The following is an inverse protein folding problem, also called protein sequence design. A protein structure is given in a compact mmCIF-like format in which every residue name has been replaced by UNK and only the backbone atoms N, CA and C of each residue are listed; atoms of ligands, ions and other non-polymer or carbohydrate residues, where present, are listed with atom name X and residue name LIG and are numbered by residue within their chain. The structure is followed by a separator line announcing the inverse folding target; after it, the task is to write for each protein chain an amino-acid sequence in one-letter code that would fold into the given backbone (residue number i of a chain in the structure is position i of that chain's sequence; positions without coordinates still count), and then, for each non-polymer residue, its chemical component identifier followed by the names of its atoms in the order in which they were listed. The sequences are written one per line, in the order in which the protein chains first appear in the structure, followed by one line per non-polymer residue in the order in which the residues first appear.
data_IF_623096522677
#
_entry.id   IF_623096522677
#
_cell.length_a   1.000
_cell.length_b   1.000
_cell.length_c   1.000
_cell.angle_alpha   90.00
_cell.angle_beta   90.00
_cell.angle_gamma   90.00
#
_symmetry.space_group_name_H-M   'P 1'
#
loop_
_entity.id
_entity.type
_entity.pdbx_description
1 polymer ?
#
# COMPACT_ATOMS: atom_id res chain seq x y z
N UNK A 1 37.18 -53.56 -18.73
CA UNK A 1 37.40 -51.72 -18.46
C UNK A 1 36.49 -51.14 -18.42
N UNK A 2 36.15 -50.60 -17.42
CA UNK A 2 34.74 -49.86 -16.63
C UNK A 2 34.71 -48.75 -17.18
N UNK A 3 34.02 -47.76 -18.26
CA UNK A 3 34.02 -46.61 -18.66
C UNK A 3 33.11 -46.12 -17.74
N UNK A 4 33.92 -45.11 -16.77
CA UNK A 4 33.03 -43.97 -15.77
C UNK A 4 32.53 -43.03 -16.35
N UNK A 5 31.51 -42.96 -16.41
CA UNK A 5 30.52 -41.93 -17.22
C UNK A 5 30.36 -40.44 -16.11
N UNK A 6 31.44 -39.77 -16.28
CA UNK A 6 30.74 -38.08 -15.39
C UNK A 6 29.73 -37.44 -15.62
N UNK A 7 28.84 -37.39 -15.31
CA UNK A 7 27.73 -36.61 -15.32
C UNK A 7 27.96 -35.60 -14.92
N UNK A 8 28.30 -34.22 -15.06
CA UNK A 8 28.85 -33.11 -15.08
C UNK A 8 27.16 -32.42 -15.29
N UNK A 9 27.09 -32.59 -13.84
CA UNK A 9 25.33 -31.22 -13.63
C UNK A 9 25.66 -30.31 -13.70
N UNK A 10 25.50 -29.26 -14.37
CA UNK A 10 25.07 -28.01 -14.60
C UNK A 10 24.26 -27.41 -13.84
N UNK A 11 24.19 -27.04 -12.59
CA UNK A 11 23.54 -26.43 -11.91
C UNK A 11 23.40 -24.76 -12.19
N UNK A 12 23.04 -24.62 -13.37
CA UNK A 12 22.33 -23.49 -13.68
C UNK A 12 21.75 -22.89 -12.38
N UNK A 13 22.21 -21.80 -11.31
CA UNK A 13 21.44 -21.09 -10.91
C UNK A 13 20.62 -19.82 -11.00
N UNK A 14 20.02 -20.00 -11.75
CA UNK A 14 19.15 -19.06 -12.17
C UNK A 14 18.62 -17.68 -10.90
N UNK A 15 19.66 -17.49 -10.84
CA UNK A 15 19.44 -15.77 -10.25
C UNK A 15 18.33 -15.34 -10.82
N UNK A 16 17.13 -15.18 -10.39
CA UNK A 16 16.21 -14.47 -10.63
C UNK A 16 16.61 -12.70 -10.15
N UNK A 17 17.12 -11.81 -10.45
CA UNK A 17 17.29 -10.83 -10.28
C UNK A 17 15.94 -10.10 -10.52
N UNK A 18 15.08 -9.85 -9.02
CA UNK A 18 13.76 -9.44 -9.66
C UNK A 18 14.01 -8.03 -9.78
N UNK A 19 13.73 -7.74 -11.44
CA UNK A 19 14.12 -6.81 -12.11
C UNK A 19 13.86 -5.17 -11.49
N UNK A 20 14.22 -4.64 -10.63
CA UNK A 20 13.49 -3.62 -10.07
C UNK A 20 12.69 -2.62 -11.07
N UNK A 21 11.57 -2.56 -10.94
CA UNK A 21 10.52 -1.87 -11.99
C UNK A 21 11.14 -0.54 -11.60
N UNK A 22 11.77 0.44 -13.07
CA UNK A 22 12.09 2.10 -12.47
C UNK A 22 11.14 2.74 -12.03
N UNK A 23 11.04 3.47 -10.87
CA UNK A 23 10.33 3.91 -10.31
C UNK A 23 10.57 5.35 -9.69
N UNK A 24 9.39 6.14 -9.83
CA UNK A 24 9.84 7.47 -9.20
C UNK A 24 9.56 7.86 -7.75
N UNK A 25 9.88 8.92 -6.52
CA UNK A 25 9.44 9.23 -6.10
C UNK A 25 8.50 10.28 -5.49
N UNK A 26 7.29 10.05 -4.93
CA UNK A 26 6.89 11.85 -4.69
C UNK A 26 6.90 11.41 -3.03
N UNK A 27 7.44 12.98 -2.95
CA UNK A 27 7.88 12.93 -1.37
C UNK A 27 7.13 14.42 -1.10
N UNK A 28 7.02 14.14 0.13
CA UNK A 28 6.74 15.63 1.07
C UNK A 28 7.73 15.77 1.98
N UNK A 29 7.30 16.68 3.33
CA UNK A 29 7.96 17.05 4.21
C UNK A 29 7.36 16.10 5.52
N UNK A 30 6.36 15.59 5.48
CA UNK A 30 6.08 14.39 6.14
C UNK A 30 6.15 13.01 5.78
N UNK A 31 6.21 12.32 4.44
CA UNK A 31 5.90 11.28 3.95
C UNK A 31 6.97 10.58 2.57
N UNK A 32 7.54 9.92 1.68
CA UNK A 32 7.94 9.64 0.80
C UNK A 32 6.66 8.17 0.62
N UNK A 33 6.81 8.12 -0.93
CA UNK A 33 6.25 6.97 -1.75
C UNK A 33 6.97 6.36 -2.93
N UNK A 34 7.19 5.45 -3.25
CA UNK A 34 8.08 5.26 -4.64
C UNK A 34 7.02 4.15 -5.53
N UNK A 35 6.97 4.51 -6.36
CA UNK A 35 5.39 3.85 -7.63
C UNK A 35 6.59 4.34 -8.80
N UNK A 36 5.95 2.83 -10.21
CA UNK A 36 6.94 2.86 -11.39
C UNK A 36 6.61 4.20 -12.17
N UNK A 37 7.46 4.60 -12.87
CA UNK A 37 7.68 6.20 -13.61
C UNK A 37 6.44 6.87 -14.34
N UNK A 38 6.14 5.36 -14.72
CA UNK A 38 5.02 5.48 -16.22
C UNK A 38 3.67 5.78 -15.15
N UNK A 39 3.45 6.09 -13.81
CA UNK A 39 2.20 6.01 -13.44
C UNK A 39 2.25 7.99 -13.40
N UNK A 40 1.09 7.93 -12.86
CA UNK A 40 0.31 9.68 -12.50
C UNK A 40 0.48 9.98 -11.84
N UNK A 41 0.57 11.59 -11.42
CA UNK A 41 0.10 11.91 -9.57
C UNK A 41 -0.73 12.88 -9.91
N UNK A 42 -2.10 13.05 -8.96
CA UNK A 42 -2.78 14.33 -9.01
C UNK A 42 -2.80 15.28 -7.57
N UNK A 43 -3.06 15.88 -7.03
CA UNK A 43 -2.87 16.55 -6.01
C UNK A 43 -4.53 17.48 -5.80
N UNK A 44 -5.20 17.04 -5.03
CA UNK A 44 -6.50 17.41 -5.01
C UNK A 44 -6.70 18.12 -3.54
N UNK A 45 -6.56 19.04 -3.34
CA UNK A 45 -6.46 19.62 -2.12
C UNK A 45 -5.74 19.09 -1.04
N UNK A 46 -4.77 18.22 -1.36
CA UNK A 46 -4.09 17.91 0.14
C UNK A 46 -4.36 16.61 -0.02
N UNK A 47 -4.80 15.89 -0.82
CA UNK A 47 -5.33 14.66 -0.85
C UNK A 47 -4.77 13.96 -2.34
N UNK A 48 -3.48 13.36 -2.24
CA UNK A 48 -2.75 12.61 -3.29
C UNK A 48 -3.32 11.61 -4.23
N UNK A 49 -3.44 11.88 -5.09
CA UNK A 49 -3.52 10.59 -5.94
C UNK A 49 -2.86 9.74 -6.74
N UNK A 50 -2.62 8.26 -6.91
CA UNK A 50 -1.58 7.74 -7.75
C UNK A 50 -1.86 6.74 -8.57
N UNK A 51 -1.54 7.17 -9.75
CA UNK A 51 -2.30 5.57 -10.82
C UNK A 51 -1.89 5.40 -12.24
N UNK A 52 -2.04 4.33 -12.69
CA UNK A 52 -1.17 4.01 -13.51
C UNK A 52 -1.66 4.92 -15.01
N UNK A 53 -1.45 4.94 -15.99
CA UNK A 53 -1.62 5.49 -17.31
C UNK A 53 -3.46 5.48 -17.83
N UNK A 54 -3.51 3.71 -17.27
CA UNK A 54 -4.90 3.61 -18.02
C UNK A 54 -5.91 3.52 -16.92
N UNK A 55 -5.69 3.98 -15.91
CA UNK A 55 -6.42 4.78 -14.69
C UNK A 55 -6.83 3.49 -13.89
N UNK A 56 -6.28 2.52 -14.21
CA UNK A 56 -6.67 0.84 -13.22
C UNK A 56 -6.43 0.86 -12.34
N UNK A 57 -7.41 1.20 -11.20
CA UNK A 57 -7.30 1.47 -9.81
C UNK A 57 -6.50 2.88 -9.57
N UNK A 58 -6.19 2.82 -8.02
CA UNK A 58 -5.32 4.06 -7.91
C UNK A 58 -4.70 3.80 -6.08
N UNK A 59 -3.76 4.17 -5.76
CA UNK A 59 -3.51 4.34 -4.62
C UNK A 59 -3.76 6.80 -4.39
N UNK A 60 -4.60 6.59 -2.70
CA UNK A 60 -4.71 8.11 -2.44
C UNK A 60 -4.59 7.87 -0.97
N UNK A 61 -3.48 8.82 -0.93
CA UNK A 61 -2.75 9.15 0.57
C UNK A 61 -3.21 10.57 0.74
N UNK A 62 -3.79 10.37 2.12
CA UNK A 62 -4.62 11.72 2.93
C UNK A 62 -3.98 12.05 4.34
N UNK A 63 -3.98 12.90 4.39
CA UNK A 63 -3.19 13.75 5.79
C UNK A 63 -3.80 14.14 6.58
N UNK A 64 -4.16 13.91 7.81
CA UNK A 64 -4.74 14.64 9.04
C UNK A 64 -3.97 15.40 10.18
N UNK A 65 -3.79 16.09 10.40
CA UNK A 65 -3.05 17.19 11.57
C UNK A 65 -3.64 17.25 12.38
N UNK A 66 -2.81 17.15 14.05
CA UNK A 66 -3.14 17.85 15.00
C UNK A 66 -4.71 17.53 15.76
N UNK A 67 -5.38 16.08 14.74
CA UNK A 67 -6.32 15.24 15.34
C UNK A 67 -6.46 14.99 16.99
N UNK A 68 -7.40 15.20 17.78
CA UNK A 68 -7.16 15.29 19.05
C UNK A 68 -8.48 14.12 19.15
N UNK A 69 -7.79 12.83 18.90
CA UNK A 69 -8.45 11.51 19.03
C UNK A 69 -8.59 11.30 20.17
N UNK A 70 -9.25 10.81 20.86
CA UNK A 70 -9.87 10.21 22.58
C UNK A 70 -8.90 8.88 22.44
N UNK A 71 -7.75 8.07 23.03
CA UNK A 71 -7.36 7.23 23.41
C UNK A 71 -8.08 6.26 23.16
N UNK A 72 -8.05 5.15 21.69
CA UNK A 72 -9.00 4.01 21.28
C UNK A 72 -10.28 4.83 19.96
N UNK A 73 -10.31 5.84 19.70
CA UNK A 73 -11.07 6.19 18.80
C UNK A 73 -10.68 6.33 17.25
N UNK A 74 -9.36 6.14 17.43
CA UNK A 74 -8.88 5.92 15.80
C UNK A 74 -9.26 5.06 14.91
N UNK A 75 -9.60 3.96 15.42
CA UNK A 75 -10.53 3.13 14.76
C UNK A 75 -11.94 3.18 14.30
N UNK A 76 -12.80 4.01 15.19
CA UNK A 76 -13.89 4.47 14.60
C UNK A 76 -13.48 5.69 14.25
N UNK A 77 -12.91 6.46 14.22
CA UNK A 77 -12.79 7.59 13.37
C UNK A 77 -12.37 7.03 11.52
N UNK A 78 -11.64 5.89 11.32
CA UNK A 78 -11.45 5.31 9.81
C UNK A 78 -12.86 4.63 9.63
N UNK A 79 -13.25 4.40 10.37
CA UNK A 79 -14.34 3.76 9.89
C UNK A 79 -15.54 4.30 9.50
N UNK A 80 -15.48 5.68 10.39
CA UNK A 80 -16.68 6.95 9.75
C UNK A 80 -16.63 7.65 8.03
N UNK A 81 -14.90 7.59 7.73
CA UNK A 81 -14.66 7.62 6.23
C UNK A 81 -14.92 7.14 5.48
N UNK A 82 -15.04 5.63 6.05
CA UNK A 82 -15.47 4.56 5.18
C UNK A 82 -16.86 4.38 5.27
N UNK A 83 -17.91 5.45 5.89
CA UNK A 83 -19.39 4.63 6.27
C UNK A 83 -19.55 3.33 6.82
N UNK A 84 -18.51 2.91 7.32
CA UNK A 84 -18.89 1.45 7.45
C UNK A 84 -18.96 1.49 9.08
N UNK A 85 -19.38 1.93 9.99
CA UNK A 85 -19.75 2.04 11.46
C UNK A 85 -19.60 0.70 11.76
N UNK A 86 -20.25 -0.60 11.54
CA UNK A 86 -20.80 -1.79 11.82
C UNK A 86 -19.48 -2.47 11.72
N UNK A 87 -18.46 -2.70 11.49
CA UNK A 87 -17.22 -3.27 10.68
C UNK A 87 -15.74 -3.10 11.70
N UNK A 88 -15.73 -2.48 12.76
CA UNK A 88 -14.83 -2.03 13.60
C UNK A 88 -14.17 -3.34 14.09
N UNK A 89 -14.52 -4.70 14.09
CA UNK A 89 -13.81 -5.84 14.06
C UNK A 89 -12.87 -6.02 12.95
N UNK A 90 -13.22 -5.52 11.81
CA UNK A 90 -11.94 -5.57 10.70
C UNK A 90 -10.68 -4.92 10.88
N UNK A 91 -10.83 -3.57 11.69
CA UNK A 91 -9.83 -2.49 11.75
C UNK A 91 -8.89 -3.69 12.89
N UNK A 92 -7.72 -4.34 11.95
CA UNK A 92 -6.35 -4.67 12.72
C UNK A 92 -5.82 -3.27 13.11
N UNK A 93 -5.20 -4.01 14.32
CA UNK A 93 -3.91 -2.88 14.78
C UNK A 93 -2.18 -3.65 14.81
N UNK A 94 -1.25 -3.25 14.78
CA UNK A 94 -0.29 -3.20 15.08
C UNK A 94 0.95 -2.56 15.68
N UNK A 95 1.52 -2.55 16.41
CA UNK A 95 2.38 -1.48 17.37
C UNK A 95 3.47 -1.35 16.10
N UNK A 96 4.06 -0.01 15.66
CA UNK A 96 5.05 -0.16 14.47
C UNK A 96 5.81 0.16 15.39
N UNK A 97 7.25 -0.43 14.80
CA UNK A 97 8.70 -0.80 15.01
C UNK A 97 9.06 0.59 15.12
N UNK A 98 8.62 1.73 14.63
CA UNK A 98 8.92 2.89 14.13
C UNK A 98 8.63 3.94 15.25
N UNK A 99 8.11 3.72 16.13
CA UNK A 99 7.17 4.81 16.89
C UNK A 99 5.96 4.94 16.39
N UNK A 100 5.11 4.76 15.52
CA UNK A 100 3.65 5.03 14.84
C UNK A 100 2.74 3.50 15.80
N UNK A 101 1.21 3.54 15.55
CA UNK A 101 0.78 2.75 15.16
C UNK A 101 -0.04 2.44 14.25
N UNK A 102 0.10 1.53 13.36
CA UNK A 102 -0.42 1.25 12.08
C UNK A 102 -1.92 0.41 12.13
N UNK A 103 -2.83 0.98 11.39
CA UNK A 103 -4.40 0.36 11.56
C UNK A 103 -4.37 -0.62 9.82
N UNK A 104 -5.33 -1.47 10.15
CA UNK A 104 -5.23 -1.89 8.69
C UNK A 104 -6.67 -2.51 8.57
N UNK A 105 -7.35 -2.33 7.13
CA UNK A 105 -8.84 -2.35 7.23
C UNK A 105 -8.76 -2.66 5.40
N UNK A 106 -9.24 -3.33 5.31
CA UNK A 106 -10.01 -4.10 3.91
C UNK A 106 -10.83 -4.00 3.62
N UNK A 107 -11.83 -4.04 2.57
CA UNK A 107 -12.94 -4.51 2.47
C UNK A 107 -12.93 -4.52 0.75
N UNK A 108 -14.27 -5.16 0.54
CA UNK A 108 -14.89 -5.37 -0.96
C UNK A 108 -16.24 -4.41 -1.25
N UNK A 109 -16.22 -3.30 -2.05
CA UNK A 109 -17.06 -2.45 -2.01
C UNK A 109 -18.11 -3.77 -3.45
N UNK A 110 -19.46 -4.21 -3.30
CA UNK A 110 -20.03 -5.17 -3.80
C UNK A 110 -20.87 -4.38 -5.36
N UNK A 111 -21.13 -3.08 -4.63
CA UNK A 111 -21.89 -1.98 -5.93
C UNK A 111 -20.45 -1.58 -6.78
N UNK A 112 -19.57 -0.74 -6.56
CA UNK A 112 -18.39 -0.64 -7.11
C UNK A 112 -17.77 -1.99 -8.28
N UNK A 113 -17.69 -3.07 -7.41
CA UNK A 113 -17.37 -4.35 -7.72
C UNK A 113 -15.26 -4.38 -7.51
N UNK A 114 -15.63 -3.76 -6.44
CA UNK A 114 -13.99 -3.33 -6.45
C UNK A 114 -13.48 -3.43 -4.67
N UNK A 115 -12.23 -3.65 -4.50
CA UNK A 115 -11.32 -4.06 -3.40
C UNK A 115 -10.89 -3.18 -3.13
N UNK A 116 -10.72 -2.50 -1.68
CA UNK A 116 -9.72 -1.04 -1.06
C UNK A 116 -9.20 -2.03 0.60
N UNK A 117 -7.59 -1.62 0.41
CA UNK A 117 -6.95 -1.65 1.18
C UNK A 117 -6.34 -0.35 1.82
N UNK A 118 -6.50 -0.04 3.07
CA UNK A 118 -6.01 0.93 3.82
C UNK A 118 -5.34 0.41 4.58
N UNK A 119 -4.19 1.79 4.80
CA UNK A 119 -3.25 1.40 5.93
C UNK A 119 -3.32 2.69 6.48
N UNK A 120 -3.09 2.82 7.53
CA UNK A 120 -3.04 4.37 8.59
C UNK A 120 -2.32 4.19 9.47
N UNK A 121 -1.37 5.15 9.32
CA UNK A 121 -0.18 5.34 10.20
C UNK A 121 -0.26 6.35 11.23
N UNK A 122 -0.71 5.84 12.53
CA UNK A 122 -0.82 7.34 13.26
C UNK A 122 0.56 7.41 14.42
N UNK A 123 1.40 8.47 14.25
CA UNK A 123 2.19 8.96 15.30
C UNK A 123 1.88 10.69 16.01
N UNK A 124 1.90 10.08 16.85
CA UNK A 124 1.19 11.17 17.75
C UNK A 124 -0.27 11.38 17.51
N UNK A 125 -0.35 13.03 17.02
CA UNK A 125 -1.88 13.28 16.75
C UNK A 125 -2.04 13.42 15.38
N UNK A 126 -1.08 12.62 14.57
CA UNK A 126 -1.04 12.99 12.91
C UNK A 126 -1.41 11.42 12.76
N UNK A 127 -2.19 11.39 11.58
CA UNK A 127 -2.75 10.70 10.58
C UNK A 127 -2.86 10.48 9.45
N UNK A 128 -1.79 9.31 8.66
CA UNK A 128 -1.72 8.99 7.01
C UNK A 128 -2.30 8.09 6.71
N UNK A 129 -3.30 8.33 5.79
CA UNK A 129 -3.75 7.46 5.62
C UNK A 129 -3.21 6.58 4.09
N UNK A 130 -3.24 5.80 3.77
CA UNK A 130 -2.80 5.49 2.62
C UNK A 130 -3.75 4.17 2.15
N UNK A 131 -4.89 4.45 0.95
CA UNK A 131 -5.81 3.53 0.46
C UNK A 131 -5.48 3.24 -1.13
N UNK A 132 -5.63 1.60 -1.25
CA UNK A 132 -5.54 1.38 -3.10
C UNK A 132 -6.71 0.78 -2.69
N UNK A 133 -7.47 0.97 -4.33
CA UNK A 133 -8.62 0.54 -4.57
C UNK A 133 -8.53 0.18 -5.61
N UNK A 134 -9.10 -0.72 -6.53
CA UNK A 134 -8.73 -1.82 -7.53
C UNK A 134 -10.22 -2.59 -8.18
N UNK A 135 -10.87 -2.37 -8.88
CA UNK A 135 -11.92 -3.18 -9.72
C UNK A 135 -11.32 -4.52 -9.53
N UNK A 136 -12.18 -5.82 -8.88
CA UNK A 136 -12.23 -6.89 -8.78
C UNK A 136 -11.48 -7.70 -9.86
N UNK A 137 -11.72 -7.53 -11.08
CA UNK A 137 -11.12 -8.22 -12.42
C UNK A 137 -9.60 -7.78 -12.66
N UNK A 138 -9.02 -6.90 -12.18
CA UNK A 138 -7.98 -6.65 -12.23
C UNK A 138 -7.04 -6.92 -10.52
N UNK A 139 -7.47 -7.15 -9.70
CA UNK A 139 -7.20 -7.27 -8.09
C UNK A 139 -6.05 -8.77 -8.40
N UNK A 140 -6.07 -10.00 -9.21
CA UNK A 140 -4.81 -10.63 -9.52
C UNK A 140 -4.68 -10.58 -10.40
N UNK A 141 -2.80 -10.02 -10.30
CA UNK A 141 -2.10 -9.86 -11.41
C UNK A 141 -0.56 -9.15 -11.30
N UNK A 142 -0.41 -8.28 -12.87
CA UNK A 142 1.29 -7.45 -12.50
C UNK A 142 0.48 -5.86 -11.36
N UNK A 143 -0.54 -5.60 -11.88
CA UNK A 143 -1.21 -4.73 -11.53
C UNK A 143 -1.29 -4.59 -9.57
N UNK A 144 -1.55 -5.54 -9.04
CA UNK A 144 -1.62 -5.59 -7.81
C UNK A 144 -0.16 -6.09 -6.93
N UNK A 145 0.84 -6.33 -7.52
CA UNK A 145 2.22 -6.74 -7.46
C UNK A 145 2.65 -5.26 -7.55
N UNK A 146 2.42 -3.99 -8.77
CA UNK A 146 3.13 -2.74 -8.60
C UNK A 146 2.27 -2.23 -7.39
N UNK A 147 0.89 -2.27 -6.82
CA UNK A 147 0.09 -1.77 -6.20
C UNK A 147 1.06 -2.02 -4.65
N UNK A 148 1.01 -3.40 -4.95
CA UNK A 148 1.31 -3.35 -3.14
C UNK A 148 3.20 -3.30 -2.84
N UNK A 149 3.82 -2.98 -4.05
CA UNK A 149 5.30 -2.72 -3.63
C UNK A 149 5.31 -0.84 -3.69
N UNK A 150 4.36 -0.24 -4.22
CA UNK A 150 4.31 1.04 -4.11
C UNK A 150 3.80 1.54 -2.57
N UNK A 151 3.23 0.59 -1.95
CA UNK A 151 2.45 1.13 -0.82
C UNK A 151 3.28 0.36 0.51
N UNK A 152 4.26 -0.58 0.21
CA UNK A 152 5.25 -1.09 0.85
C UNK A 152 5.98 -0.18 1.10
N UNK A 153 6.40 0.65 0.23
CA UNK A 153 7.48 1.76 -0.24
C UNK A 153 7.11 3.35 1.02
N UNK A 154 5.76 3.29 0.87
CA UNK A 154 5.39 4.14 1.71
C UNK A 154 6.49 4.33 3.42
N UNK A 155 6.72 5.68 3.48
CA UNK A 155 7.56 6.10 5.01
C UNK A 155 7.23 7.06 5.22
N UNK A 156 7.01 7.20 6.68
CA UNK A 156 6.94 8.40 7.14
C UNK A 156 8.09 8.95 7.65
N UNK A 157 8.25 10.41 7.20
CA UNK A 157 9.33 10.88 7.52
C UNK A 157 9.41 11.48 8.97
N UNK A 158 10.94 11.63 9.26
CA UNK A 158 11.16 11.99 11.05
C UNK A 158 11.02 13.59 11.25
#
# INVERSE_FOLDING_TARGET
MKKTLVLLIFLISFYSTAQKIPGKTYETDNYAITFPDTWKTTDDSGIINIFPTNEIGAITISEYHDLNLPKGETKKFILALYKSADEEKKVKNSNGKKGYTEYNYEYFDEKEKAFWITKVFQKEKNLYLITINCEQKYWNGNYMKLFNEAFESFKIKK
#
